data_IF_972631130980
#
_entry.id   IF_972631130980
#
_cell.length_a   1.000
_cell.length_b   1.000
_cell.length_c   1.000
_cell.angle_alpha   90.00
_cell.angle_beta   90.00
_cell.angle_gamma   90.00
#
_symmetry.space_group_name_H-M   'P 1'
#
loop_
_entity.id
_entity.type
_entity.pdbx_description
1 polymer ?
#
# COMPACT_ATOMS: atom_id res chain seq x y z
N UNK A 1 3.99 -8.03 11.71
CA UNK A 1 4.88 -8.35 10.84
C UNK A 1 6.51 -8.21 10.27
N UNK A 2 7.15 -9.02 9.89
CA UNK A 2 8.90 -9.13 10.17
C UNK A 2 8.92 -7.65 9.43
N UNK A 3 10.40 -7.49 9.53
CA UNK A 3 11.03 -7.01 8.59
C UNK A 3 10.84 -7.19 6.87
N UNK A 4 11.39 -8.40 7.17
CA UNK A 4 11.71 -8.66 5.59
C UNK A 4 10.48 -8.82 4.57
N UNK A 5 9.19 -9.22 5.39
CA UNK A 5 7.87 -9.16 4.62
C UNK A 5 7.32 -7.99 4.31
N UNK A 6 7.90 -6.71 5.68
CA UNK A 6 7.32 -5.41 5.21
C UNK A 6 8.44 -4.92 4.27
N UNK A 7 9.76 -4.88 3.92
CA UNK A 7 10.26 -4.76 2.78
C UNK A 7 9.44 -4.98 1.66
N UNK A 8 9.46 -6.00 0.95
CA UNK A 8 8.60 -7.26 0.54
C UNK A 8 7.79 -6.01 -0.30
N UNK A 9 6.83 -5.82 0.69
CA UNK A 9 5.49 -4.98 0.42
C UNK A 9 6.07 -3.77 -0.14
N UNK A 10 7.07 -2.76 0.96
CA UNK A 10 7.25 -1.31 0.64
C UNK A 10 8.01 -1.92 -0.87
N UNK A 11 8.81 -2.28 -1.45
CA UNK A 11 9.59 -2.35 -2.43
C UNK A 11 7.96 -2.54 -3.61
N UNK A 12 7.18 -3.49 -3.47
CA UNK A 12 6.75 -3.76 -4.80
C UNK A 12 5.82 -2.82 -5.17
N UNK A 13 5.48 -2.09 -3.85
CA UNK A 13 4.00 -1.01 -4.20
C UNK A 13 4.62 0.31 -4.32
N UNK A 14 5.97 0.49 -3.74
CA UNK A 14 6.59 1.79 -5.01
C UNK A 14 6.68 1.42 -5.69
N UNK A 15 7.25 0.57 -6.75
CA UNK A 15 7.46 0.33 -7.74
C UNK A 15 6.38 0.36 -8.84
N UNK A 16 4.88 -0.29 -8.25
CA UNK A 16 3.97 0.27 -8.91
C UNK A 16 3.61 2.07 -8.48
N UNK A 17 3.61 2.50 -7.54
CA UNK A 17 3.98 3.71 -7.41
C UNK A 17 4.22 4.40 -8.40
N UNK A 18 5.69 3.99 -8.78
CA UNK A 18 6.51 5.01 -9.90
C UNK A 18 6.03 4.65 -10.99
N UNK A 19 5.42 3.55 -11.74
CA UNK A 19 4.90 3.71 -13.17
C UNK A 19 3.78 4.30 -12.93
N UNK A 20 2.88 4.21 -11.98
CA UNK A 20 0.97 4.33 -11.93
C UNK A 20 1.38 6.40 -11.59
N UNK A 21 1.74 6.54 -10.84
CA UNK A 21 2.29 7.83 -10.51
C UNK A 21 2.81 9.01 -10.56
N UNK A 22 3.86 8.63 -11.09
CA UNK A 22 4.95 8.99 -11.91
C UNK A 22 6.14 9.55 -10.95
N UNK A 23 6.07 9.06 -9.91
CA UNK A 23 6.89 9.04 -8.49
C UNK A 23 8.07 8.67 -8.86
N UNK A 24 9.11 9.53 -8.32
CA UNK A 24 10.75 9.06 -7.99
C UNK A 24 10.54 7.89 -7.12
N UNK A 25 11.63 6.96 -7.10
CA UNK A 25 11.95 5.97 -6.19
C UNK A 25 11.58 6.57 -4.56
N UNK A 26 12.61 7.57 -4.24
CA UNK A 26 12.30 8.01 -3.19
C UNK A 26 11.19 8.47 -2.44
N UNK A 27 10.14 9.58 -3.89
CA UNK A 27 8.94 9.91 -3.19
C UNK A 27 7.93 8.39 -3.33
N UNK A 28 7.95 7.53 -4.09
CA UNK A 28 7.18 6.68 -3.73
C UNK A 28 7.15 5.96 -2.28
N UNK A 29 8.67 5.75 -2.24
CA UNK A 29 8.44 4.67 -1.10
C UNK A 29 8.15 5.81 0.21
N UNK A 30 8.71 6.78 0.30
CA UNK A 30 8.19 8.27 1.35
C UNK A 30 7.01 8.03 1.39
N UNK A 31 6.14 8.41 0.22
CA UNK A 31 4.72 8.57 0.30
C UNK A 31 3.97 7.51 0.78
N UNK A 32 4.28 6.15 0.16
CA UNK A 32 3.35 5.50 0.64
C UNK A 32 3.95 5.12 2.63
N UNK A 33 4.91 4.73 2.81
CA UNK A 33 5.40 4.60 4.65
C UNK A 33 4.35 5.87 5.46
N UNK A 34 4.28 6.77 4.86
CA UNK A 34 3.42 7.68 5.23
C UNK A 34 1.74 7.64 5.26
N UNK A 35 1.33 6.88 4.40
CA UNK A 35 0.11 6.70 4.01
C UNK A 35 -0.33 5.97 4.99
N UNK A 36 -2.12 5.82 5.28
CA UNK A 36 -2.75 5.38 5.92
C UNK A 36 -2.60 3.61 5.69
N UNK A 37 -2.36 3.37 4.32
CA UNK A 37 -2.67 2.17 4.20
C UNK A 37 -1.34 1.58 4.34
N UNK A 38 -0.14 1.98 4.87
CA UNK A 38 1.13 1.39 5.13
C UNK A 38 0.52 1.28 6.03
N UNK A 39 0.03 2.08 7.23
CA UNK A 39 -0.18 2.03 8.82
C UNK A 39 -1.57 0.51 9.46
N UNK A 40 -2.67 0.30 8.23
CA UNK A 40 -3.09 -0.70 7.91
C UNK A 40 -1.98 -2.35 8.15
N UNK A 41 -1.09 -2.05 6.87
CA UNK A 41 -0.32 -3.09 6.46
C UNK A 41 0.37 -3.33 7.62
N UNK A 42 0.65 -2.71 8.83
CA UNK A 42 1.81 -3.31 9.47
C UNK A 42 1.03 -3.43 10.80
N UNK A 43 0.42 -3.39 10.95
CA UNK A 43 -0.94 -3.47 11.87
C UNK A 43 -1.37 -5.09 11.74
N UNK A 44 -1.01 -5.67 13.02
CA UNK A 44 -0.69 -7.13 12.86
C UNK A 44 -2.18 -7.63 13.30
N UNK A 45 -3.20 -6.49 13.70
CA UNK A 45 -4.45 -7.09 14.45
C UNK A 45 -5.37 -7.22 12.74
N UNK A 46 -4.67 -6.86 11.97
CA UNK A 46 -5.14 -6.46 10.65
C UNK A 46 -5.14 -7.59 9.57
N UNK A 47 -3.85 -8.25 10.14
CA UNK A 47 -3.38 -9.65 8.90
C UNK A 47 -3.32 -9.70 7.71
N UNK A 48 -3.04 -8.19 7.20
CA UNK A 48 -3.35 -7.81 6.19
C UNK A 48 -2.03 -8.07 5.20
N UNK A 49 -0.96 -9.37 5.88
CA UNK A 49 0.13 -9.97 5.20
C UNK A 49 -0.50 -11.15 4.39
N UNK A 50 -2.04 -11.45 4.42
CA UNK A 50 -2.25 -12.08 3.28
C UNK A 50 -3.02 -11.43 2.13
N UNK A 51 -2.92 -10.10 1.89
CA UNK A 51 -3.19 -9.53 0.28
C UNK A 51 -1.83 -9.52 -0.30
N UNK A 52 -2.16 -9.45 -1.36
CA UNK A 52 -0.96 -8.95 -2.32
C UNK A 52 -0.47 -7.84 -2.61
N UNK A 53 0.46 -8.09 -2.94
CA UNK A 53 1.05 -5.93 -3.14
C UNK A 53 0.63 -5.73 -3.80
N UNK A 54 -0.08 -6.20 -5.17
CA UNK A 54 -1.07 -5.53 -6.24
C UNK A 54 -2.17 -4.90 -4.68
N UNK A 55 -2.66 -5.68 -4.54
CA UNK A 55 -4.10 -5.48 -3.59
C UNK A 55 -3.49 -3.72 -2.56
N UNK A 56 -3.01 -4.39 -1.63
CA UNK A 56 -2.06 -3.09 -0.96
C UNK A 56 -1.55 -1.90 -1.55
N UNK A 57 -1.43 -2.20 -2.91
CA UNK A 57 -0.93 -1.05 -3.97
C UNK A 57 -2.90 -0.12 -4.03
N UNK A 58 -3.58 -1.07 -4.74
CA UNK A 58 -4.85 -0.40 -4.55
C UNK A 58 -5.35 -0.04 -3.48
N UNK A 59 -5.25 -0.09 -2.62
CA UNK A 59 -5.56 0.69 -1.28
C UNK A 59 -4.80 1.83 -1.32
N UNK A 60 -3.79 1.68 -1.46
CA UNK A 60 -2.32 3.17 -1.54
C UNK A 60 -3.78 4.03 -2.76
N UNK A 61 -3.68 3.57 -3.86
CA UNK A 61 -4.54 4.32 -4.71
C UNK A 61 -5.78 4.60 -4.86
N UNK A 62 -6.42 4.04 -3.98
CA UNK A 62 -7.49 4.79 -3.60
C UNK A 62 -7.41 5.63 -2.07
N UNK A 63 -6.72 5.53 -1.52
CA UNK A 63 -6.62 6.79 -0.70
C UNK A 63 -5.86 7.86 -1.05
N UNK A 64 -5.00 7.78 -2.43
CA UNK A 64 -4.32 8.79 -3.22
C UNK A 64 -5.78 10.19 -3.64
N UNK A 65 -6.50 8.86 -4.36
CA UNK A 65 -7.24 9.45 -5.26
C UNK A 65 -8.90 9.70 -4.29
N UNK A 66 -9.02 8.96 -3.60
CA UNK A 66 -10.73 9.59 -2.83
C UNK A 66 -10.10 9.52 -0.98
N UNK A 67 -9.11 9.37 -0.62
CA UNK A 67 -8.81 9.83 0.53
C UNK A 67 -9.11 8.91 1.49
N UNK A 68 -9.34 7.30 1.27
CA UNK A 68 -9.46 6.38 2.43
C UNK A 68 -9.26 5.25 1.49
N UNK A 69 -7.69 4.20 2.13
CA UNK A 69 -8.12 2.67 1.31
C UNK A 69 -8.90 1.84 1.79
N UNK A 70 -9.93 1.93 2.32
CA UNK A 70 -10.79 1.47 2.28
C UNK A 70 -12.04 1.04 1.04
N UNK A 71 -11.80 2.31 0.28
CA UNK A 71 -12.64 2.39 -0.74
C UNK A 71 -12.18 1.65 -1.89
N UNK A 72 -10.89 0.45 -1.64
CA UNK A 72 -10.02 0.17 -2.33
C UNK A 72 -11.37 -1.15 -3.36
N UNK A 73 -11.45 -1.73 -4.14
CA UNK A 73 -12.08 -2.75 -4.53
C UNK A 73 -11.66 -3.99 -3.37
N UNK A 74 -10.52 -4.16 -2.96
CA UNK A 74 -10.38 -4.87 -2.64
C UNK A 74 -10.44 -5.39 -1.03
N UNK A 75 -11.42 -4.05 -0.40
CA UNK A 75 -11.62 -3.98 0.50
C UNK A 75 -13.10 -3.78 1.38
N UNK A 76 -13.97 -2.89 0.21
CA UNK A 76 -15.08 -2.75 0.08
C UNK A 76 -15.68 -3.05 -0.95
N UNK A 77 -15.13 -3.85 -2.04
CA UNK A 77 -15.48 -4.19 -3.51
C UNK A 77 -16.32 -5.28 -3.76
N UNK A 78 -17.37 -5.55 -2.50
CA UNK A 78 -18.12 -6.90 -2.82
C UNK A 78 -19.41 -6.06 -2.72
#
# INVERSE_FOLDING_TARGET
MNARTRDFYVRNVAEEGMAEFGLSDFEAVREFISSQTYAMLVDEQLQMNEFSPLAIFDMWKAEREQGDPRLSVYIAGE
#
